data_IF_080558161462
#
_entry.id   IF_080558161462
#
_cell.length_a   1.000
_cell.length_b   1.000
_cell.length_c   1.000
_cell.angle_alpha   90.00
_cell.angle_beta   90.00
_cell.angle_gamma   90.00
#
_symmetry.space_group_name_H-M   'P 1'
#
loop_
_entity.id
_entity.type
_entity.pdbx_description
1 polymer ?
#
# COMPACT_ATOMS: atom_id res chain seq x y z
N UNK A 1 18.52 -64.32 -15.62
CA UNK A 1 16.95 -65.05 -14.57
C UNK A 1 17.03 -64.00 -13.27
N UNK A 2 16.75 -63.32 -13.11
CA UNK A 2 16.37 -61.77 -12.01
C UNK A 2 15.71 -62.51 -11.15
N UNK A 3 15.67 -62.49 -10.11
CA UNK A 3 14.94 -63.53 -9.06
C UNK A 3 13.93 -62.37 -8.73
N UNK A 4 12.88 -62.88 -9.03
CA UNK A 4 11.63 -61.80 -8.93
C UNK A 4 10.89 -61.58 -7.18
N UNK A 5 11.20 -62.23 -6.76
CA UNK A 5 11.63 -61.96 -4.94
C UNK A 5 12.52 -60.64 -4.37
N UNK A 6 13.51 -60.13 -4.78
CA UNK A 6 14.12 -58.74 -5.15
C UNK A 6 13.34 -57.29 -5.30
N UNK A 7 13.16 -58.19 -6.20
CA UNK A 7 12.05 -56.63 -7.27
C UNK A 7 11.11 -56.02 -6.34
N UNK A 8 10.27 -56.90 -5.52
CA UNK A 8 9.06 -56.24 -5.03
C UNK A 8 9.29 -55.54 -3.61
N UNK A 9 10.87 -55.52 -2.77
CA UNK A 9 11.08 -55.43 -1.95
C UNK A 9 11.84 -53.78 -2.18
N UNK A 10 12.52 -53.80 -3.20
CA UNK A 10 12.78 -52.18 -3.71
C UNK A 10 11.44 -51.32 -3.91
N UNK A 11 10.79 -51.87 -4.25
CA UNK A 11 9.46 -50.95 -5.06
C UNK A 11 8.21 -50.61 -3.18
N UNK A 12 8.69 -51.63 -2.50
CA UNK A 12 8.10 -50.91 -1.30
C UNK A 12 9.19 -50.01 -0.21
N UNK A 13 10.16 -50.06 -0.28
CA UNK A 13 10.94 -48.85 0.28
C UNK A 13 11.10 -47.80 -0.24
N UNK A 14 10.87 -47.76 -1.74
CA UNK A 14 10.17 -46.43 -2.48
C UNK A 14 9.02 -45.81 -1.93
N UNK A 15 7.96 -46.16 -1.56
CA UNK A 15 7.01 -45.85 -1.15
C UNK A 15 6.70 -45.56 0.01
N UNK A 16 7.41 -46.11 1.07
CA UNK A 16 7.75 -45.24 2.36
C UNK A 16 8.41 -44.54 2.83
N UNK A 17 9.64 -43.72 1.38
CA UNK A 17 10.27 -42.50 1.46
C UNK A 17 9.29 -41.48 1.16
N UNK A 18 7.74 -41.42 0.53
CA UNK A 18 7.55 -40.99 0.02
C UNK A 18 6.54 -40.03 1.05
N UNK A 19 6.10 -40.43 2.63
CA UNK A 19 5.32 -40.04 3.58
C UNK A 19 6.49 -38.75 4.59
N UNK A 20 7.29 -38.23 4.04
CA UNK A 20 8.15 -37.03 5.24
C UNK A 20 7.08 -35.85 5.23
N UNK A 21 6.32 -35.83 6.52
CA UNK A 21 5.22 -35.16 7.20
C UNK A 21 5.21 -33.56 5.62
N UNK A 22 4.45 -33.35 5.40
CA UNK A 22 3.80 -32.18 5.25
C UNK A 22 3.70 -31.55 6.63
N UNK A 23 4.36 -31.02 7.06
CA UNK A 23 4.17 -30.42 8.53
C UNK A 23 3.31 -29.07 7.98
N UNK A 24 2.33 -28.85 8.37
CA UNK A 24 1.13 -27.73 8.26
C UNK A 24 2.27 -26.33 8.44
N UNK A 25 2.09 -26.00 7.17
CA UNK A 25 2.79 -24.47 6.74
C UNK A 25 2.23 -23.95 7.68
N UNK A 26 3.00 -23.54 9.12
CA UNK A 26 2.16 -22.67 9.92
C UNK A 26 2.11 -21.25 8.86
N UNK A 27 1.07 -20.56 9.03
CA UNK A 27 0.67 -19.42 8.53
C UNK A 27 1.61 -18.25 9.58
N UNK A 28 3.18 -18.33 9.14
CA UNK A 28 3.88 -17.75 9.92
C UNK A 28 3.93 -16.59 8.91
N UNK A 29 2.86 -15.31 9.88
CA UNK A 29 3.03 -13.94 9.50
C UNK A 29 3.90 -13.28 9.11
N UNK A 30 4.33 -13.15 7.70
CA UNK A 30 5.50 -12.69 7.20
C UNK A 30 5.85 -11.39 7.46
N UNK A 31 4.28 -10.37 7.70
CA UNK A 31 4.83 -8.72 7.61
C UNK A 31 3.71 -8.41 8.95
N UNK A 32 4.97 -7.55 9.80
CA UNK A 32 4.13 -7.07 10.60
C UNK A 32 4.49 -5.70 10.52
N UNK A 33 3.37 -4.79 10.97
CA UNK A 33 3.55 -3.34 10.68
C UNK A 33 2.93 -2.95 12.07
N UNK A 34 3.87 -2.31 13.08
CA UNK A 34 3.88 -1.62 14.34
C UNK A 34 3.49 -0.17 13.79
N UNK A 35 2.43 0.09 14.56
CA UNK A 35 1.67 1.52 13.93
C UNK A 35 1.22 2.06 15.39
N UNK A 36 0.93 3.44 15.50
CA UNK A 36 0.02 3.97 17.06
C UNK A 36 -1.57 3.58 16.09
N UNK A 37 -2.40 3.61 16.70
CA UNK A 37 -3.69 3.10 16.48
C UNK A 37 -4.42 4.53 16.06
N UNK A 38 -3.42 5.60 15.26
CA UNK A 38 -3.82 6.83 14.85
C UNK A 38 -3.53 7.05 13.68
N UNK A 39 -2.96 5.87 13.24
CA UNK A 39 -2.21 6.21 11.60
C UNK A 39 -2.74 5.46 10.53
N UNK A 40 -4.17 5.82 10.46
CA UNK A 40 -5.55 5.24 10.37
C UNK A 40 -5.51 5.41 8.34
N UNK A 41 -4.91 6.23 8.14
CA UNK A 41 -4.85 6.71 6.92
C UNK A 41 -3.61 5.69 5.71
N UNK A 42 -2.80 5.30 6.63
CA UNK A 42 -1.44 4.42 5.74
C UNK A 42 -1.70 3.18 5.47
N UNK A 43 -2.89 2.57 6.73
CA UNK A 43 -3.12 1.47 6.84
C UNK A 43 -3.91 0.30 5.49
N UNK A 44 -4.46 1.15 4.81
CA UNK A 44 -5.10 0.74 3.29
C UNK A 44 -4.02 0.22 2.73
N UNK A 45 -3.39 1.66 2.65
CA UNK A 45 -2.37 1.88 1.61
C UNK A 45 -1.25 0.61 1.62
N UNK A 46 -1.08 0.48 3.11
CA UNK A 46 0.35 -0.58 3.16
C UNK A 46 -0.19 -2.23 2.85
N UNK A 47 -1.66 -2.43 3.32
CA UNK A 47 -2.23 -3.34 3.30
C UNK A 47 -2.45 -4.22 1.74
N UNK A 48 -2.82 -2.78 0.93
CA UNK A 48 -3.32 -3.20 -0.60
C UNK A 48 -1.48 -3.38 -1.25
N UNK A 49 -0.89 -3.22 -1.04
CA UNK A 49 0.81 -2.94 -1.34
C UNK A 49 1.10 -4.43 -1.21
N UNK A 50 1.16 -4.99 0.10
CA UNK A 50 2.03 -5.72 0.68
C UNK A 50 0.92 -7.29 -0.02
N UNK A 51 -0.05 -6.95 0.04
CA UNK A 51 -1.61 -7.94 -0.58
C UNK A 51 -0.39 -8.26 -2.09
N UNK A 52 -0.57 -7.20 -2.80
CA UNK A 52 -0.03 -7.10 -3.94
C UNK A 52 1.35 -8.19 -4.45
N UNK A 53 1.66 -8.04 -3.11
CA UNK A 53 3.07 -9.12 -3.19
C UNK A 53 2.71 -10.66 -2.66
N UNK A 54 1.69 -10.78 -2.93
CA UNK A 54 0.90 -11.58 -1.82
C UNK A 54 1.91 -11.98 -0.34
N UNK A 55 1.59 -10.73 0.62
CA UNK A 55 2.06 -10.53 1.40
C UNK A 55 1.13 -10.23 2.55
N UNK A 56 0.39 -11.10 3.73
CA UNK A 56 -0.76 -10.40 4.34
C UNK A 56 -0.04 -9.58 5.43
N UNK A 57 -0.25 -8.38 5.90
CA UNK A 57 0.68 -8.06 6.68
C UNK A 57 -0.63 -7.90 8.36
N UNK A 58 0.17 -7.76 9.12
CA UNK A 58 -0.75 -7.72 10.53
C UNK A 58 -0.18 -6.59 11.28
N UNK A 59 -1.17 -5.86 11.77
CA UNK A 59 -1.48 -4.39 12.34
C UNK A 59 -0.71 -4.56 13.77
N UNK A 60 0.13 -4.30 14.82
CA UNK A 60 0.22 -4.66 15.93
C UNK A 60 0.16 -3.30 16.96
N UNK A 61 -0.11 -2.91 17.61
CA UNK A 61 0.70 -1.40 18.65
C UNK A 61 1.91 -1.69 18.85
N UNK A 62 2.38 -0.56 19.56
CA UNK A 62 4.08 -1.09 20.23
C UNK A 62 4.34 -1.53 20.89
N UNK A 63 3.33 -1.95 22.09
CA UNK A 63 3.13 -3.08 23.13
C UNK A 63 3.28 -4.50 22.59
N UNK A 64 2.83 -4.53 21.53
CA UNK A 64 2.68 -6.18 20.96
C UNK A 64 3.71 -6.28 20.19
N UNK A 65 4.91 -5.95 19.93
CA UNK A 65 6.01 -6.25 19.37
C UNK A 65 6.58 -7.77 19.82
N UNK A 66 6.50 -7.97 21.66
CA UNK A 66 6.96 -8.99 21.89
C UNK A 66 6.14 -10.34 21.55
N UNK A 67 5.15 -10.42 20.89
CA UNK A 67 4.38 -11.00 19.97
C UNK A 67 5.12 -11.79 18.73
N UNK A 68 5.58 -10.92 17.81
CA UNK A 68 6.05 -11.34 16.99
C UNK A 68 7.80 -12.23 16.79
N UNK A 69 7.63 -13.19 16.78
CA UNK A 69 8.88 -14.45 16.58
C UNK A 69 9.13 -14.53 14.38
N UNK A 70 10.31 -14.53 14.57
CA UNK A 70 10.31 -15.26 13.00
C UNK A 70 10.14 -14.46 11.85
N UNK A 71 9.39 -13.47 11.88
CA UNK A 71 8.79 -12.88 10.41
C UNK A 71 10.17 -12.64 9.53
N UNK A 72 9.56 -12.44 8.43
CA UNK A 72 10.26 -11.83 7.12
C UNK A 72 10.86 -10.29 7.24
N UNK A 73 9.50 -9.61 7.76
CA UNK A 73 9.46 -8.22 7.72
C UNK A 73 8.98 -7.66 8.81
N UNK A 74 9.38 -6.89 9.49
CA UNK A 74 8.78 -5.88 10.51
C UNK A 74 8.76 -4.72 10.00
N UNK A 75 7.81 -3.55 9.91
CA UNK A 75 7.85 -2.21 9.69
C UNK A 75 7.17 -1.80 10.81
N UNK A 76 8.13 -0.74 11.15
CA UNK A 76 7.93 0.58 12.63
C UNK A 76 7.60 1.85 11.93
N UNK A 77 5.87 2.53 11.72
CA UNK A 77 5.20 3.32 10.90
C UNK A 77 5.76 4.70 12.03
N UNK A 78 6.84 5.86 12.20
CA UNK A 78 6.95 6.60 12.53
C UNK A 78 8.56 7.06 13.08
N UNK A 79 8.57 8.21 13.39
CA UNK A 79 10.03 8.65 13.42
C UNK A 79 10.30 8.32 14.66
N UNK A 80 11.81 8.93 15.55
CA UNK A 80 12.54 8.35 16.63
C UNK A 80 11.06 9.40 18.04
N UNK A 81 10.16 10.72 17.83
CA UNK A 81 9.64 11.22 18.32
C UNK A 81 8.11 10.87 17.85
N UNK A 82 7.82 9.35 17.30
CA UNK A 82 6.38 9.26 17.25
C UNK A 82 5.93 9.05 18.98
N UNK A 83 4.63 9.41 18.79
CA UNK A 83 3.74 9.56 19.96
C UNK A 83 3.16 7.87 20.39
N UNK A 84 2.76 7.42 21.21
CA UNK A 84 2.18 6.20 22.08
C UNK A 84 3.46 5.18 21.66
N UNK A 85 4.52 4.93 21.84
CA UNK A 85 5.78 3.96 22.25
C UNK A 85 6.67 4.05 20.40
N UNK A 86 5.85 3.93 19.37
CA UNK A 86 6.25 3.96 17.95
C UNK A 86 7.49 4.35 18.55
N UNK A 87 7.80 5.51 18.98
CA UNK A 87 8.86 6.49 18.80
C UNK A 87 10.25 6.13 19.66
N UNK A 88 9.52 5.74 20.29
CA UNK A 88 10.61 4.93 21.35
C UNK A 88 11.32 3.41 20.54
N UNK A 89 10.64 2.78 20.36
CA UNK A 89 10.65 1.47 19.26
C UNK A 89 11.74 1.40 18.13
N UNK A 90 11.66 2.79 17.68
CA UNK A 90 11.88 3.04 15.92
C UNK A 90 13.27 3.55 16.65
N UNK A 91 13.65 4.34 17.97
CA UNK A 91 14.85 4.46 18.63
C UNK A 91 15.72 3.40 18.80
N UNK A 92 15.39 2.28 18.97
CA UNK A 92 16.24 1.19 19.36
C UNK A 92 16.76 1.02 18.34
N UNK A 93 16.64 0.96 17.03
CA UNK A 93 17.11 0.40 15.27
C UNK A 93 17.60 1.90 15.12
N UNK A 94 17.47 3.19 14.78
CA UNK A 94 18.25 4.24 14.77
C UNK A 94 19.75 4.52 15.31
N UNK A 95 20.31 5.58 14.89
CA UNK A 95 21.79 5.60 15.60
C UNK A 95 21.50 7.24 15.73
N UNK A 96 21.97 8.11 15.91
CA UNK A 96 22.18 9.15 16.86
C UNK A 96 22.19 10.20 15.45
N UNK A 97 22.81 9.62 14.63
CA UNK A 97 22.78 10.40 13.15
C UNK A 97 21.62 10.23 12.56
N UNK A 98 21.19 9.34 12.36
CA UNK A 98 19.85 8.99 11.79
C UNK A 98 18.54 9.55 12.52
N UNK A 99 18.78 9.44 14.12
CA UNK A 99 17.59 10.55 14.67
C UNK A 99 17.81 11.81 14.42
N UNK A 100 18.76 12.52 14.99
CA UNK A 100 19.18 13.61 13.96
C UNK A 100 18.71 14.45 13.07
N UNK A 101 19.13 13.23 11.85
CA UNK A 101 18.45 13.58 10.26
C UNK A 101 17.00 13.82 10.49
N UNK A 102 16.37 12.55 11.09
CA UNK A 102 15.01 12.79 10.74
C UNK A 102 14.53 14.05 11.50
N UNK A 103 14.77 14.35 13.01
CA UNK A 103 14.33 15.18 13.56
C UNK A 103 14.68 16.53 12.86
N UNK A 104 14.99 16.87 11.52
CA UNK A 104 14.93 18.39 10.65
C UNK A 104 13.86 18.16 9.73
N UNK A 105 13.39 19.66 10.45
CA UNK A 105 12.49 20.26 9.37
C UNK A 105 11.99 19.55 8.08
N UNK A 106 11.02 18.84 7.66
CA UNK A 106 10.42 18.45 6.62
C UNK A 106 10.79 17.39 6.38
N UNK A 107 11.62 17.17 7.04
CA UNK A 107 12.24 15.51 6.43
C UNK A 107 11.37 14.11 6.34
N UNK A 108 12.04 12.97 5.94
CA UNK A 108 11.58 11.85 5.72
C UNK A 108 12.37 10.88 5.40
N UNK A 109 12.49 10.08 5.52
CA UNK A 109 13.28 8.67 5.20
C UNK A 109 12.90 7.29 5.54
N UNK A 110 13.46 6.26 4.53
CA UNK A 110 12.91 4.65 5.02
C UNK A 110 14.47 4.50 5.63
N UNK A 111 14.68 4.01 6.63
CA UNK A 111 15.74 2.76 6.94
C UNK A 111 15.40 1.62 6.88
N UNK A 112 16.40 0.68 6.42
CA UNK A 112 16.25 -0.49 6.43
C UNK A 112 17.25 -1.10 6.67
N UNK A 113 16.95 -2.10 7.97
CA UNK A 113 18.34 -2.78 8.99
C UNK A 113 18.34 -4.63 8.82
N UNK A 114 19.02 -4.90 9.81
CA UNK A 114 18.75 -6.14 10.22
C UNK A 114 18.01 -5.90 11.47
N UNK A 115 17.43 -6.82 11.66
CA UNK A 115 16.87 -7.14 13.27
C UNK A 115 17.71 -8.05 14.36
N UNK A 116 18.16 -6.95 15.08
CA UNK A 116 19.13 -7.50 16.17
C UNK A 116 18.49 -8.14 17.57
N UNK A 117 17.20 -8.11 17.72
CA UNK A 117 16.09 -8.55 18.65
C UNK A 117 15.61 -9.93 18.08
N UNK A 118 15.54 -10.31 17.03
CA UNK A 118 15.19 -11.53 16.49
C UNK A 118 13.85 -11.42 16.74
N UNK A 119 12.90 -10.69 16.06
CA UNK A 119 11.69 -10.01 15.56
C UNK A 119 11.28 -10.43 14.58
N UNK A 120 12.24 -10.27 13.49
CA UNK A 120 12.12 -10.51 11.78
C UNK A 120 13.74 -10.76 11.74
N UNK A 121 13.68 -11.18 9.94
CA UNK A 121 14.92 -11.18 9.44
C UNK A 121 15.15 -9.73 9.09
N UNK A 122 14.70 -9.03 8.46
CA UNK A 122 14.65 -7.74 8.13
C UNK A 122 13.70 -6.31 9.39
N UNK A 123 13.63 -4.97 9.61
CA UNK A 123 13.45 -4.02 10.00
C UNK A 123 13.12 -2.89 9.08
N UNK A 124 12.41 -2.67 9.08
CA UNK A 124 12.20 -1.49 8.03
C UNK A 124 11.44 -0.41 8.81
N UNK A 125 11.88 1.08 8.95
CA UNK A 125 11.73 1.94 9.79
C UNK A 125 11.32 3.26 8.76
N UNK A 126 9.87 3.54 8.40
CA UNK A 126 9.63 4.40 7.81
C UNK A 126 9.03 5.52 8.63
N UNK A 127 9.87 6.56 8.41
CA UNK A 127 9.77 7.97 9.41
C UNK A 127 9.80 9.20 8.54
N UNK A 128 8.95 9.87 9.18
CA UNK A 128 9.25 11.52 9.05
C UNK A 128 9.67 12.27 10.27
N UNK A 129 9.68 13.58 10.39
CA UNK A 129 10.16 14.28 10.95
C UNK A 129 8.49 14.87 11.97
N UNK A 130 7.50 14.66 10.53
CA UNK A 130 6.49 14.65 11.53
C UNK A 130 5.24 14.12 10.87
N UNK A 131 3.81 13.13 11.63
CA UNK A 131 3.44 12.81 10.97
C UNK A 131 2.88 12.79 9.43
N UNK A 132 2.66 13.62 8.57
CA UNK A 132 2.31 14.06 7.74
C UNK A 132 3.80 13.31 6.63
N UNK A 133 4.98 13.94 7.51
CA UNK A 133 6.01 13.91 6.46
C UNK A 133 6.35 11.97 6.45
N UNK A 134 5.80 11.26 7.23
CA UNK A 134 5.79 10.12 7.11
C UNK A 134 4.52 9.27 6.44
N UNK A 135 3.36 10.13 6.03
CA UNK A 135 2.50 9.65 5.57
C UNK A 135 3.30 9.62 3.63
N UNK A 136 4.03 10.59 3.92
CA UNK A 136 4.72 11.24 2.19
C UNK A 136 5.81 10.61 2.37
N UNK A 137 6.00 9.83 3.13
CA UNK A 137 7.24 8.80 2.63
C UNK A 137 6.64 7.10 2.42
N UNK A 138 5.67 6.96 2.67
CA UNK A 138 4.76 5.56 2.51
C UNK A 138 4.56 5.81 1.10
N UNK A 139 3.87 7.32 0.60
CA UNK A 139 3.30 7.21 -0.64
C UNK A 139 4.67 7.49 -1.69
N UNK A 140 5.71 7.68 -1.41
CA UNK A 140 6.93 7.26 -2.41
C UNK A 140 7.05 6.20 -2.51
N UNK A 141 7.34 5.37 -1.46
CA UNK A 141 7.53 4.07 -1.62
C UNK A 141 7.00 3.47 -2.14
N UNK A 142 5.16 2.84 -1.68
CA UNK A 142 4.40 2.51 -2.57
C UNK A 142 4.61 2.90 -3.73
N UNK A 143 4.60 4.45 -4.19
CA UNK A 143 4.76 4.81 -6.11
C UNK A 143 6.27 4.04 -6.34
N UNK A 144 6.93 3.96 -5.73
CA UNK A 144 8.29 2.61 -6.15
C UNK A 144 9.90 3.58 -6.50
N UNK A 145 9.48 4.50 -5.83
CA UNK A 145 10.40 5.92 -5.55
C UNK A 145 11.33 4.84 -4.99
N UNK A 146 11.46 3.83 -4.33
CA UNK A 146 12.25 3.25 -3.50
C UNK A 146 12.99 1.62 -3.51
N UNK A 147 13.97 1.61 -4.90
CA UNK A 147 14.47 -0.07 -5.43
C UNK A 147 14.87 -0.85 -3.91
N UNK A 148 15.52 -0.08 -2.93
CA UNK A 148 15.50 -0.92 -1.94
C UNK A 148 14.83 -2.10 -1.26
N UNK A 149 13.72 0.01 -0.67
CA UNK A 149 11.75 -1.25 0.22
C UNK A 149 11.56 -1.82 -0.83
N UNK A 150 11.54 -1.92 -2.23
CA UNK A 150 10.93 -2.91 -3.02
C UNK A 150 11.75 -4.29 -3.14
N UNK A 151 13.15 -4.22 -3.11
CA UNK A 151 13.73 -5.74 -2.96
C UNK A 151 13.48 -6.28 -2.00
N UNK A 152 13.21 -5.44 -0.65
CA UNK A 152 13.26 -6.45 0.56
C UNK A 152 11.62 -6.96 0.10
N UNK A 153 11.02 -6.48 -0.26
CA UNK A 153 9.94 -6.83 -0.17
C UNK A 153 9.66 -8.14 -1.42
N UNK A 154 10.24 -7.51 -2.26
CA UNK A 154 10.28 -8.90 -3.03
C UNK A 154 10.96 -10.32 -2.41
N UNK A 155 11.85 -10.12 -1.61
CA UNK A 155 12.69 -11.18 -1.31
C UNK A 155 11.88 -11.80 -0.17
N UNK A 156 11.11 -10.96 0.83
CA UNK A 156 10.26 -11.60 1.48
C UNK A 156 8.87 -11.99 1.03
N UNK A 157 8.80 -11.82 -0.34
CA UNK A 157 7.81 -12.78 -1.00
C UNK A 157 7.83 -13.87 -1.66
N UNK A 158 9.74 -14.05 -1.85
CA UNK A 158 10.33 -15.52 -2.36
C UNK A 158 9.61 -16.69 -1.64
N UNK A 159 9.09 -17.56 -2.84
CA UNK A 159 8.58 -18.95 -2.54
C UNK A 159 7.06 -18.71 -1.90
N UNK A 160 6.75 -18.22 -2.27
CA UNK A 160 4.92 -17.54 -1.68
C UNK A 160 4.44 -17.91 -3.40
N UNK A 161 3.34 -18.47 -3.08
CA UNK A 161 2.57 -17.87 -3.87
C UNK A 161 2.67 -16.18 -4.41
N UNK A 162 3.24 -15.83 -4.88
CA UNK A 162 3.02 -14.34 -6.00
C UNK A 162 1.36 -14.73 -6.42
N UNK A 163 0.80 -14.17 -5.65
CA UNK A 163 -0.47 -14.32 -6.38
C UNK A 163 -0.26 -12.85 -7.32
N UNK A 164 -0.51 -14.11 -8.93
CA UNK A 164 0.31 -13.18 -9.93
C UNK A 164 -0.03 -12.23 -10.50
N UNK A 165 -1.23 -12.19 -10.10
CA UNK A 165 -2.55 -11.47 -10.89
C UNK A 165 -3.30 -10.77 -9.70
N UNK A 166 -3.04 -10.24 -8.77
CA UNK A 166 -3.52 -9.05 -7.79
C UNK A 166 -3.37 -7.98 -8.58
N UNK A 167 -4.35 -6.90 -9.17
CA UNK A 167 -4.49 -5.72 -9.01
C UNK A 167 -4.13 -4.99 -8.05
N UNK A 168 -2.99 -3.92 -8.12
CA UNK A 168 -2.75 -2.90 -7.53
C UNK A 168 -2.64 -1.52 -7.67
N UNK A 169 -3.82 -0.64 -7.05
CA UNK A 169 -4.11 0.77 -7.73
C UNK A 169 -3.82 1.66 -6.87
N UNK A 170 -2.49 2.61 -7.38
CA UNK A 170 -2.71 3.83 -6.88
C UNK A 170 -2.88 4.85 -7.33
N UNK A 171 -3.27 5.75 -6.83
CA UNK A 171 -3.76 7.04 -7.84
C UNK A 171 -2.79 8.56 -6.43
N UNK A 172 -2.16 9.60 -7.47
CA UNK A 172 -2.31 10.61 -7.05
C UNK A 172 -2.80 11.22 -7.87
N UNK A 173 -2.89 12.79 -7.08
CA UNK A 173 -3.24 13.82 -7.54
C UNK A 173 -3.52 15.11 -7.33
N UNK A 174 -3.81 16.46 -8.23
CA UNK A 174 -3.28 17.60 -8.51
C UNK A 174 -5.02 18.06 -8.38
N UNK A 175 -4.76 19.22 -8.20
CA UNK A 175 -6.14 19.92 -7.93
C UNK A 175 -6.40 21.48 -7.58
N UNK A 176 -7.26 22.33 -8.59
CA UNK A 176 -7.38 23.70 -8.21
C UNK A 176 -8.21 23.88 -6.79
N UNK A 177 -7.74 24.40 -6.28
CA UNK A 177 -7.93 24.67 -4.93
C UNK A 177 -8.28 26.61 -4.78
N UNK A 178 -8.58 27.00 -5.89
CA UNK A 178 -9.14 28.52 -5.69
C UNK A 178 -9.32 28.78 -7.32
N UNK A 179 -10.63 29.15 -7.81
CA UNK A 179 -11.12 29.21 -9.41
C UNK A 179 -12.12 30.78 -9.32
N UNK A 180 -10.95 32.07 -10.71
CA UNK A 180 -11.69 32.83 -10.84
C UNK A 180 -12.31 32.73 -11.78
N UNK A 181 -12.80 31.91 -12.76
CA UNK A 181 -13.18 31.46 -13.97
C UNK A 181 -14.78 30.32 -14.14
N UNK A 182 -14.74 30.08 -12.19
CA UNK A 182 -15.57 28.96 -11.96
C UNK A 182 -15.05 27.51 -12.63
N UNK A 183 -13.97 27.30 -13.00
CA UNK A 183 -13.14 26.19 -13.77
C UNK A 183 -12.12 25.59 -12.86
N UNK A 184 -12.60 24.59 -11.93
CA UNK A 184 -11.92 23.69 -11.43
C UNK A 184 -11.42 22.40 -12.43
N UNK A 185 -10.15 22.40 -12.30
CA UNK A 185 -9.05 20.93 -12.86
C UNK A 185 -9.16 20.03 -11.47
N UNK A 186 -9.15 19.07 -12.14
CA UNK A 186 -8.76 17.71 -11.23
C UNK A 186 -8.12 16.85 -12.08
N UNK A 187 -6.72 16.78 -11.53
CA UNK A 187 -5.72 15.76 -12.95
C UNK A 187 -4.98 14.39 -11.89
N UNK A 188 -5.55 13.21 -12.10
CA UNK A 188 -5.19 11.51 -11.28
C UNK A 188 -4.33 11.39 -12.41
N UNK A 189 -3.46 10.90 -11.42
CA UNK A 189 -2.09 9.31 -12.10
C UNK A 189 -2.53 8.15 -11.41
N UNK A 190 -3.25 7.11 -12.31
CA UNK A 190 -3.61 6.03 -11.75
C UNK A 190 -3.16 5.21 -12.51
N UNK A 191 -1.94 4.35 -11.44
CA UNK A 191 -1.03 3.19 -12.02
C UNK A 191 -1.69 2.05 -11.22
N UNK A 192 -1.70 0.78 -12.19
CA UNK A 192 -1.73 -0.89 -11.44
C UNK A 192 -0.25 -1.06 -10.98
N UNK A 193 0.55 -0.98 -9.99
CA UNK A 193 1.62 -1.45 -9.77
C UNK A 193 1.55 -3.42 -9.52
N UNK A 194 0.60 -3.67 -9.42
CA UNK A 194 0.31 -4.73 -9.32
C UNK A 194 0.60 -5.31 -11.00
N UNK A 195 0.92 -6.79 -10.96
CA UNK A 195 0.96 -7.67 -12.06
C UNK A 195 -0.25 -7.97 -12.69
N UNK A 196 -1.58 -8.16 -11.58
CA UNK A 196 -2.75 -8.50 -11.90
C UNK A 196 -3.47 -7.45 -12.91
N UNK A 197 -5.01 -7.77 -13.36
CA UNK A 197 -5.62 -6.66 -14.34
C UNK A 197 -6.22 -6.39 -12.84
N UNK A 198 -6.52 -5.13 -13.18
CA UNK A 198 -7.46 -4.67 -12.37
C UNK A 198 -9.16 -4.18 -13.04
N UNK A 199 -9.82 -4.97 -12.68
CA UNK A 199 -11.15 -5.07 -13.40
C UNK A 199 -12.16 -3.98 -12.95
N UNK A 200 -12.71 -2.89 -13.98
CA UNK A 200 -14.03 -2.10 -13.87
C UNK A 200 -13.22 -0.86 -13.00
N UNK A 201 -12.40 -0.30 -12.99
CA UNK A 201 -11.99 0.56 -11.93
C UNK A 201 -12.48 1.99 -12.48
N UNK A 202 -13.12 2.28 -11.43
CA UNK A 202 -13.92 3.44 -11.14
C UNK A 202 -13.61 4.44 -10.14
N UNK A 203 -13.37 6.10 -10.66
CA UNK A 203 -13.23 6.73 -9.55
C UNK A 203 -14.67 7.51 -9.30
N UNK A 204 -14.50 7.80 -8.20
CA UNK A 204 -15.58 8.25 -7.60
C UNK A 204 -15.64 10.00 -6.37
N UNK A 205 -16.05 10.88 -7.35
CA UNK A 205 -16.04 11.94 -6.19
C UNK A 205 -17.08 12.15 -5.94
N UNK A 206 -16.99 12.81 -4.15
CA UNK A 206 -18.04 12.56 -3.50
C UNK A 206 -19.14 13.48 -3.67
N UNK A 207 -20.87 13.34 -3.45
CA UNK A 207 -21.79 13.51 -3.91
C UNK A 207 -21.51 15.46 -3.30
N UNK A 208 -21.27 15.70 -1.80
CA UNK A 208 -21.50 16.86 -1.13
C UNK A 208 -20.13 17.95 -2.30
N UNK A 209 -19.37 17.39 -2.91
CA UNK A 209 -18.29 18.07 -3.82
C UNK A 209 -19.30 18.32 -5.70
N UNK A 210 -19.60 17.62 -5.60
CA UNK A 210 -19.89 16.67 -7.00
C UNK A 210 -21.07 17.40 -7.87
N UNK A 211 -21.92 17.56 -6.75
CA UNK A 211 -23.41 18.60 -7.13
C UNK A 211 -23.22 19.90 -7.49
N UNK A 212 -22.18 20.40 -6.51
CA UNK A 212 -22.25 21.69 -6.91
C UNK A 212 -21.83 21.92 -8.17
N UNK A 213 -21.16 21.16 -9.32
CA UNK A 213 -20.29 21.41 -10.48
C UNK A 213 -20.91 20.92 -11.34
N UNK A 214 -20.84 21.46 -12.75
CA UNK A 214 -21.34 20.71 -14.02
C UNK A 214 -20.22 20.43 -14.79
N UNK A 215 -20.18 18.92 -14.95
CA UNK A 215 -18.72 18.23 -16.27
C UNK A 215 -18.69 19.16 -17.66
N UNK A 216 -17.33 19.63 -17.78
CA UNK A 216 -17.05 20.19 -18.63
C UNK A 216 -16.50 19.31 -20.23
N UNK A 217 -15.51 17.91 -19.11
CA UNK A 217 -14.62 17.85 -19.86
C UNK A 217 -14.20 16.32 -19.14
N UNK A 218 -13.95 15.37 -19.71
CA UNK A 218 -13.29 14.28 -18.89
C UNK A 218 -11.97 13.28 -19.80
N UNK A 219 -11.27 12.90 -20.16
CA UNK A 219 -10.12 12.31 -20.24
C UNK A 219 -9.09 11.38 -19.93
N UNK A 220 -8.78 10.39 -20.15
CA UNK A 220 -9.34 9.26 -20.53
C UNK A 220 -10.74 8.79 -19.85
N UNK A 221 -11.96 8.72 -20.32
CA UNK A 221 -12.79 7.69 -19.60
C UNK A 221 -13.77 7.01 -20.58
N UNK A 222 -14.03 5.94 -19.93
CA UNK A 222 -15.25 4.81 -21.00
C UNK A 222 -16.83 5.48 -20.65
N UNK A 223 -17.21 5.62 -19.86
CA UNK A 223 -18.43 6.40 -19.33
C UNK A 223 -18.38 7.27 -18.43
N UNK A 224 -19.32 8.18 -17.80
CA UNK A 224 -19.44 9.00 -16.95
C UNK A 224 -20.99 8.63 -16.16
N UNK A 225 -21.34 8.41 -15.07
CA UNK A 225 -22.73 8.06 -14.33
C UNK A 225 -22.24 8.74 -13.28
N UNK A 226 -23.26 9.91 -13.14
CA UNK A 226 -23.27 10.88 -12.08
C UNK A 226 -21.48 11.64 -11.79
N UNK A 227 -21.82 10.97 -10.20
CA UNK A 227 -20.53 11.74 -9.88
C UNK A 227 -19.11 10.65 -9.60
N UNK A 228 -19.40 9.38 -10.50
CA UNK A 228 -18.96 8.20 -11.03
C UNK A 228 -18.09 8.10 -12.50
N UNK A 229 -16.76 7.95 -12.61
CA UNK A 229 -15.97 7.72 -14.09
C UNK A 229 -15.34 6.13 -14.20
N UNK A 230 -16.03 5.86 -14.86
CA UNK A 230 -15.35 4.52 -15.21
C UNK A 230 -14.65 4.28 -16.34
N UNK A 231 -13.18 4.37 -15.58
CA UNK A 231 -11.60 4.08 -16.58
C UNK A 231 -11.97 2.56 -17.32
N UNK A 232 -12.21 1.73 -16.31
CA UNK A 232 -12.32 0.50 -16.87
C UNK A 232 -11.30 -0.54 -16.53
N UNK A 233 -10.76 -1.42 -17.64
CA UNK A 233 -9.64 -2.46 -17.32
C UNK A 233 -8.37 -1.93 -17.24
N UNK A 234 -7.67 -1.94 -16.13
CA UNK A 234 -6.22 -1.88 -16.27
C UNK A 234 -5.15 -2.82 -15.88
N UNK A 235 -4.38 -3.30 -17.29
CA UNK A 235 -3.42 -4.30 -17.02
C UNK A 235 -2.15 -3.84 -15.94
N UNK A 236 -1.24 -5.11 -15.60
CA UNK A 236 -0.61 -4.67 -14.52
C UNK A 236 1.00 -4.06 -14.92
N UNK A 237 1.00 -3.39 -14.55
CA UNK A 237 2.20 -1.75 -14.71
C UNK A 237 1.93 -1.20 -15.30
N UNK A 238 -0.08 -1.00 -15.53
CA UNK A 238 -0.50 0.31 -16.88
C UNK A 238 -0.47 1.39 -15.59
N UNK A 239 -0.35 2.65 -16.37
CA UNK A 239 -0.19 4.07 -16.17
C UNK A 239 -1.82 4.92 -16.82
N UNK A 240 -2.51 5.28 -16.21
CA UNK A 240 -3.45 5.68 -16.84
C UNK A 240 -3.39 7.70 -16.22
N UNK A 241 -3.71 8.82 -16.59
CA UNK A 241 -3.73 9.81 -16.27
C UNK A 241 -4.73 10.47 -16.85
N UNK A 242 -6.20 10.70 -15.58
CA UNK A 242 -7.40 11.10 -15.89
C UNK A 242 -7.25 12.57 -15.54
N UNK A 243 -7.53 13.46 -16.49
CA UNK A 243 -7.91 14.99 -16.45
C UNK A 243 -9.25 15.06 -16.39
N UNK A 244 -9.98 15.78 -15.44
CA UNK A 244 -11.10 15.88 -15.03
C UNK A 244 -11.36 17.58 -15.16
N UNK A 245 -11.96 18.09 -16.04
CA UNK A 245 -12.87 19.50 -15.96
C UNK A 245 -14.11 19.91 -15.56
N UNK A 246 -14.45 20.55 -14.56
CA UNK A 246 -15.88 21.00 -13.59
C UNK A 246 -16.07 22.21 -14.13
N UNK A 247 -16.88 23.24 -14.23
CA UNK A 247 -17.63 24.40 -14.13
C UNK A 247 -18.56 24.29 -12.74
N UNK A 248 -18.03 24.90 -11.43
CA UNK A 248 -18.85 25.68 -10.79
C UNK A 248 -20.10 26.43 -11.00
N UNK A 249 -21.36 25.89 -10.97
CA UNK A 249 -22.39 26.18 -10.64
C UNK A 249 -22.93 27.87 -9.98
N UNK A 250 -22.12 28.31 -8.76
CA UNK A 250 -22.07 29.31 -7.79
C UNK A 250 -20.83 29.66 -7.68
N UNK A 251 -20.33 30.51 -7.03
CA UNK A 251 -19.66 30.43 -5.72
C UNK A 251 -19.97 29.83 -4.14
N UNK A 252 -18.59 29.65 -3.77
CA UNK A 252 -18.89 29.20 -2.45
C UNK A 252 -17.30 28.51 -2.13
N UNK A 253 -17.34 28.08 -1.00
CA UNK A 253 -16.21 26.76 -0.53
C UNK A 253 -16.75 25.39 -0.96
N UNK A 254 -16.07 24.69 -1.71
CA UNK A 254 -16.88 23.22 -2.14
C UNK A 254 -15.82 21.65 -1.21
N UNK A 255 -16.14 21.01 -0.29
CA UNK A 255 -15.52 20.44 0.50
C UNK A 255 -15.66 18.55 -0.07
N UNK A 256 -14.92 17.92 -0.36
CA UNK A 256 -15.49 16.54 -0.49
C UNK A 256 -14.07 15.68 -0.69
N UNK A 257 -14.00 14.64 -0.78
CA UNK A 257 -13.40 13.54 -1.33
C UNK A 257 -13.32 12.82 -2.53
N UNK A 258 -12.34 12.48 -3.33
CA UNK A 258 -11.91 11.75 -4.49
C UNK A 258 -12.01 10.03 -3.35
N UNK A 259 -12.29 9.12 -4.24
CA UNK A 259 -12.26 7.79 -4.00
C UNK A 259 -12.23 6.96 -5.47
N UNK A 260 -11.48 5.04 -5.59
CA UNK A 260 -11.42 5.14 -6.35
C UNK A 260 -11.95 3.26 -5.99
N UNK A 261 -12.36 3.07 -6.73
CA UNK A 261 -12.87 1.24 -6.56
C UNK A 261 -12.43 0.23 -8.05
N UNK A 262 -12.26 -1.04 -7.60
CA UNK A 262 -12.34 -2.19 -8.40
C UNK A 262 -12.92 -3.49 -8.06
N UNK A 263 -13.10 -4.34 -8.62
CA UNK A 263 -14.00 -5.68 -8.63
C UNK A 263 -12.92 -6.46 -7.10
N UNK A 264 -11.84 -5.93 -7.54
CA UNK A 264 -11.04 -6.81 -6.40
C UNK A 264 -10.86 -6.54 -4.90
N UNK A 265 -11.44 -4.81 -4.94
CA UNK A 265 -11.80 -4.33 -3.35
C UNK A 265 -13.08 -4.05 -3.62
N UNK A 266 -13.61 -4.71 -2.16
CA UNK A 266 -15.15 -4.29 -2.10
C UNK A 266 -15.81 -3.30 -1.36
N UNK A 267 -14.52 -2.20 -1.48
CA UNK A 267 -14.84 -0.82 -0.59
C UNK A 267 -14.24 -0.11 -1.33
N UNK A 268 -14.74 1.69 -1.60
CA UNK A 268 -13.88 2.38 -2.13
C UNK A 268 -12.56 2.66 -1.01
N UNK A 269 -11.70 3.17 -2.04
CA UNK A 269 -10.07 3.38 -1.25
C UNK A 269 -9.98 4.20 -1.26
N UNK A 270 -10.30 5.05 -0.71
CA UNK A 270 -10.04 6.78 -0.19
C UNK A 270 -8.54 7.62 -0.96
N UNK A 271 -8.58 8.58 -1.92
CA UNK A 271 -7.42 8.83 -2.61
C UNK A 271 -7.26 10.32 -1.77
N UNK A 272 -7.76 11.02 -1.73
CA UNK A 272 -8.00 12.37 -0.90
C UNK A 272 -8.85 13.55 -1.19
N UNK A 273 -8.73 14.15 -0.02
CA UNK A 273 -9.70 15.43 0.17
C UNK A 273 -9.62 16.53 -0.82
N UNK A 274 -10.40 16.80 -0.96
CA UNK A 274 -10.58 17.84 -1.74
C UNK A 274 -11.16 18.99 -1.21
N UNK A 275 -10.62 20.17 -1.45
CA UNK A 275 -11.27 21.73 -1.79
C UNK A 275 -11.16 22.74 -2.13
N UNK A 276 -12.28 23.19 -2.81
CA UNK A 276 -12.44 24.44 -3.65
C UNK A 276 -12.84 25.38 -3.35
N UNK A 277 -12.30 26.67 -3.71
CA UNK A 277 -12.92 28.34 -3.50
C UNK A 277 -13.11 28.78 -4.66
N UNK A 278 -14.67 29.34 -5.05
CA UNK A 278 -15.01 29.78 -5.95
C UNK A 278 -15.44 31.31 -5.71
N UNK A 279 -14.45 32.20 -6.06
CA UNK A 279 -15.41 33.96 -5.23
C UNK A 279 -16.29 34.12 -5.92
#
# INVERSE_FOLDING_TARGET
MINKKYLSLVFSFILLSSMSGFTPISAQQNVYIISNNIDVVAKPILEDYFRGYGLFPEFLAPDDINQIKGARLLIILGGPDAPFGTGQLASRYLDSLEIAFIRQKDQRFTFIKNDIFGHADRVIIIAGSEREKTYEEIFNLVNGSNVSFQTEIQQASEGRVQIRDLPLILASISFTTITVDNIAHIYLKIQNFGRGKATNVIVEISDDYYSNFSLQSVDPVRRVDGNKFYIGDMEGGEVLELDITLRAKQSGIYTGTISYTHDGIVTYARIRDITTTVP
#
